data_IF_670606311125
#
_entry.id   IF_670606311125
#
_cell.length_a   1.000
_cell.length_b   1.000
_cell.length_c   1.000
_cell.angle_alpha   90.00
_cell.angle_beta   90.00
_cell.angle_gamma   90.00
#
_symmetry.space_group_name_H-M   'P 1'
#
loop_
_entity.id
_entity.type
_entity.pdbx_description
1 polymer ?
#
# COMPACT_ATOMS: atom_id res chain seq x y z
N UNK A 1 -0.41 79.67 -1.87
CA UNK A 1 1.26 79.69 -2.10
C UNK A 1 1.16 77.94 -1.53
N UNK A 2 1.64 77.09 -2.58
CA UNK A 2 1.92 75.69 -2.24
C UNK A 2 3.47 75.34 -2.57
N UNK A 3 3.90 74.60 -1.01
CA UNK A 3 5.39 74.54 -1.54
C UNK A 3 5.63 73.58 -0.45
N UNK A 4 5.28 71.53 -0.76
CA UNK A 4 6.46 71.01 -1.47
C UNK A 4 7.47 71.55 -0.98
N UNK A 5 8.50 70.26 -0.19
CA UNK A 5 8.40 68.78 -0.32
C UNK A 5 9.79 68.30 0.29
N UNK A 6 9.33 67.60 1.84
CA UNK A 6 11.25 67.10 2.07
C UNK A 6 10.40 66.14 2.73
N UNK A 7 10.07 64.35 2.08
CA UNK A 7 9.68 63.03 1.84
C UNK A 7 11.32 63.03 2.59
N UNK A 8 11.41 62.32 3.95
CA UNK A 8 12.63 61.08 4.11
C UNK A 8 12.25 60.01 4.24
N UNK A 9 13.29 59.92 3.22
CA UNK A 9 13.49 58.15 3.27
C UNK A 9 14.69 57.80 4.18
N UNK A 10 14.56 56.76 5.65
CA UNK A 10 15.34 56.45 6.49
C UNK A 10 14.89 55.02 6.40
N UNK A 11 15.21 53.78 5.36
CA UNK A 11 14.87 52.79 5.36
C UNK A 11 16.10 52.12 5.32
N UNK A 12 16.49 51.50 6.70
CA UNK A 12 16.71 50.07 6.80
C UNK A 12 17.36 49.22 7.99
N UNK A 13 16.59 49.61 9.13
CA UNK A 13 16.89 48.62 10.07
C UNK A 13 16.62 47.41 10.14
N UNK A 14 17.58 46.67 9.55
CA UNK A 14 17.76 45.36 9.35
C UNK A 14 16.70 44.44 11.35
N UNK A 15 15.86 43.36 10.94
CA UNK A 15 15.82 42.92 12.57
C UNK A 15 16.65 42.25 12.89
N UNK A 16 17.44 42.46 14.25
CA UNK A 16 18.29 41.90 14.82
C UNK A 16 18.00 40.02 14.87
N UNK A 17 19.35 39.34 14.32
CA UNK A 17 18.92 37.90 14.52
C UNK A 17 19.19 37.40 15.99
N UNK A 18 17.96 36.78 16.58
CA UNK A 18 18.02 36.46 17.75
C UNK A 18 18.95 35.22 18.40
N UNK A 19 20.18 35.43 18.75
CA UNK A 19 21.21 34.50 18.82
C UNK A 19 20.48 32.83 19.85
N UNK A 20 20.87 31.94 18.98
CA UNK A 20 21.00 30.76 19.45
C UNK A 20 21.23 30.59 21.01
N UNK A 21 20.01 30.12 21.81
CA UNK A 21 20.56 30.24 23.24
C UNK A 21 22.26 28.92 23.47
N UNK A 22 22.69 29.63 24.24
CA UNK A 22 24.09 28.28 24.20
C UNK A 22 23.44 27.15 25.02
N UNK A 23 23.27 26.32 24.74
CA UNK A 23 23.55 24.90 25.85
C UNK A 23 24.09 24.95 26.49
N UNK A 24 24.40 24.45 28.19
CA UNK A 24 25.19 24.67 28.99
C UNK A 24 25.54 22.63 28.89
N UNK A 25 26.08 22.96 27.99
CA UNK A 25 26.62 20.78 28.14
C UNK A 25 28.16 20.81 27.55
N UNK A 26 28.60 19.76 28.48
CA UNK A 26 30.39 20.19 28.31
C UNK A 26 30.80 19.98 27.49
N UNK A 27 31.69 21.41 26.99
CA UNK A 27 32.55 21.58 25.76
C UNK A 27 33.39 20.02 25.47
N UNK A 28 32.79 19.39 24.30
CA UNK A 28 33.59 18.67 23.93
C UNK A 28 35.29 18.76 23.94
N UNK A 29 35.24 20.05 23.26
CA UNK A 29 36.85 20.22 23.25
C UNK A 29 37.77 19.65 24.88
N UNK A 30 37.12 19.88 25.62
CA UNK A 30 37.01 19.79 27.01
C UNK A 30 37.66 17.98 27.20
N UNK A 31 37.26 17.34 26.79
CA UNK A 31 37.23 16.09 26.25
C UNK A 31 37.80 15.68 25.07
N UNK A 32 38.43 16.66 24.12
CA UNK A 32 39.24 15.74 23.35
C UNK A 32 40.45 16.40 23.85
N UNK A 33 41.10 17.56 24.80
CA UNK A 33 42.33 17.59 25.32
C UNK A 33 42.79 16.78 26.69
N UNK A 34 42.00 15.84 26.91
CA UNK A 34 42.00 14.48 27.67
C UNK A 34 42.29 13.42 26.66
N UNK A 35 43.20 13.09 26.55
CA UNK A 35 43.83 12.10 25.39
C UNK A 35 43.51 10.05 25.40
N UNK A 36 42.01 10.73 26.28
CA UNK A 36 41.54 9.04 26.92
C UNK A 36 40.99 8.35 26.09
N UNK A 37 40.85 8.71 24.76
CA UNK A 37 39.75 8.35 23.23
C UNK A 37 40.86 8.66 22.35
N UNK A 38 42.23 7.96 21.66
CA UNK A 38 42.05 8.27 19.50
C UNK A 38 41.44 7.17 19.51
N UNK A 39 40.47 7.96 19.13
CA UNK A 39 39.50 7.13 17.65
C UNK A 39 39.94 7.41 16.32
N UNK A 40 40.96 6.67 16.04
CA UNK A 40 41.12 7.06 14.81
C UNK A 40 40.04 6.06 13.59
N UNK A 41 39.44 7.55 13.25
CA UNK A 41 38.32 6.93 12.40
C UNK A 41 39.05 7.09 10.32
N UNK A 42 39.34 5.86 10.17
CA UNK A 42 40.37 6.05 8.83
C UNK A 42 39.30 6.95 7.40
N UNK A 43 39.95 7.62 6.79
CA UNK A 43 38.95 8.63 5.97
C UNK A 43 37.82 7.58 4.96
N UNK A 44 36.94 7.13 5.81
CA UNK A 44 36.23 5.95 4.80
C UNK A 44 34.84 6.36 4.63
N UNK A 45 34.73 6.77 2.88
CA UNK A 45 34.32 7.13 2.36
C UNK A 45 32.86 8.27 2.50
N UNK A 46 33.65 9.75 2.11
CA UNK A 46 32.97 10.84 2.31
C UNK A 46 31.50 11.00 0.96
N UNK A 47 30.98 9.62 0.31
CA UNK A 47 29.78 9.50 -0.12
C UNK A 47 28.80 9.77 0.66
N UNK A 48 28.80 10.23 2.15
CA UNK A 48 27.38 10.55 2.93
C UNK A 48 27.44 12.43 2.79
N UNK A 49 28.70 12.57 2.54
CA UNK A 49 29.07 14.31 3.08
C UNK A 49 28.48 14.96 1.77
N UNK A 50 28.99 14.10 0.50
CA UNK A 50 28.42 15.18 -1.20
C UNK A 50 26.94 14.68 -1.13
N UNK A 51 26.14 13.40 -0.67
CA UNK A 51 25.02 13.55 -0.51
C UNK A 51 24.07 14.41 0.56
N UNK A 52 24.20 14.81 1.66
CA UNK A 52 23.91 15.61 2.58
C UNK A 52 24.63 17.08 1.49
N UNK A 53 25.29 17.05 0.78
CA UNK A 53 25.69 18.61 0.44
C UNK A 53 24.55 18.74 -0.81
N UNK A 54 24.43 17.62 -1.59
CA UNK A 54 23.34 17.82 -2.71
C UNK A 54 21.71 18.20 -1.99
N UNK A 55 21.50 17.47 -0.94
CA UNK A 55 20.53 17.00 -0.31
C UNK A 55 20.15 18.85 0.23
N UNK A 56 21.16 19.22 0.37
CA UNK A 56 20.94 20.79 1.55
C UNK A 56 20.60 21.79 0.43
N UNK A 57 21.34 21.51 -0.90
CA UNK A 57 21.13 22.34 -1.96
C UNK A 57 19.74 22.13 -2.79
N UNK A 58 19.06 20.99 -2.46
CA UNK A 58 17.83 20.77 -3.38
C UNK A 58 17.08 21.23 -2.13
N UNK A 59 17.11 21.29 -0.72
CA UNK A 59 16.21 21.94 0.20
C UNK A 59 15.88 23.14 0.18
N UNK A 60 17.45 24.00 -0.19
CA UNK A 60 17.46 25.54 -0.59
C UNK A 60 16.24 25.94 -1.66
N UNK A 61 16.41 25.02 -2.45
CA UNK A 61 15.63 25.29 -4.11
C UNK A 61 14.01 24.67 -3.83
N UNK A 62 13.86 23.90 -2.72
CA UNK A 62 12.49 23.97 -2.36
C UNK A 62 11.61 24.70 -2.26
N UNK A 63 10.37 25.40 -3.05
CA UNK A 63 9.10 25.72 -2.21
C UNK A 63 8.71 25.49 -1.50
N UNK A 64 9.11 23.98 -0.94
CA UNK A 64 8.05 24.04 0.43
C UNK A 64 8.29 24.79 1.82
N UNK A 65 7.35 25.79 1.69
CA UNK A 65 7.52 26.32 3.23
C UNK A 65 6.70 25.18 3.94
N UNK A 66 7.85 25.11 4.94
CA UNK A 66 7.27 24.01 6.18
C UNK A 66 6.50 25.24 7.14
N UNK A 67 5.59 25.34 6.67
CA UNK A 67 4.48 25.97 7.66
C UNK A 67 3.66 24.90 8.96
N UNK A 68 4.48 24.16 9.51
CA UNK A 68 4.62 23.11 10.22
C UNK A 68 5.41 23.08 11.41
N UNK A 69 4.90 24.15 12.05
CA UNK A 69 5.44 24.55 13.71
C UNK A 69 4.61 24.11 14.78
N UNK A 70 4.43 24.40 15.75
CA UNK A 70 3.44 24.03 16.88
C UNK A 70 1.69 23.44 16.23
N UNK A 71 1.49 24.16 15.05
CA UNK A 71 0.17 23.65 14.40
C UNK A 71 0.17 22.36 14.47
N UNK A 72 0.78 21.58 13.64
CA UNK A 72 0.59 19.81 13.56
C UNK A 72 -0.22 19.54 14.98
N UNK A 73 0.43 20.16 16.25
CA UNK A 73 0.16 19.01 17.20
C UNK A 73 -1.11 19.36 17.81
N UNK A 74 -1.36 20.75 17.83
CA UNK A 74 -2.41 21.59 17.93
C UNK A 74 -3.84 20.60 16.97
N UNK A 75 -3.57 21.11 16.06
CA UNK A 75 -4.34 19.66 15.31
C UNK A 75 -4.38 18.17 15.44
N UNK A 76 -3.91 17.45 15.64
CA UNK A 76 -3.63 16.11 16.52
C UNK A 76 -4.36 16.24 17.61
N UNK A 77 -3.90 17.53 18.39
CA UNK A 77 -4.93 17.04 19.75
C UNK A 77 -6.38 17.42 19.30
N UNK A 78 -6.71 18.48 18.71
CA UNK A 78 -8.27 18.55 18.31
C UNK A 78 -8.38 17.32 17.86
N UNK A 79 -8.52 16.28 16.86
CA UNK A 79 -8.70 15.40 16.39
C UNK A 79 -8.85 14.16 17.27
N UNK A 80 -7.86 14.42 18.09
CA UNK A 80 -8.29 13.39 19.46
C UNK A 80 -9.51 13.88 20.26
N UNK A 81 -9.82 14.80 20.60
CA UNK A 81 -10.80 15.43 21.51
C UNK A 81 -12.12 15.02 20.73
N UNK A 82 -12.28 15.51 19.24
CA UNK A 82 -13.24 14.81 18.29
C UNK A 82 -13.64 13.36 18.26
N UNK A 83 -12.82 12.69 18.56
CA UNK A 83 -12.83 11.32 18.44
C UNK A 83 -13.50 10.93 19.72
N UNK A 84 -13.04 11.56 21.10
CA UNK A 84 -13.27 10.66 22.60
C UNK A 84 -14.76 11.38 22.65
N UNK A 85 -15.45 12.61 21.75
CA UNK A 85 -16.79 13.30 21.72
C UNK A 85 -17.28 12.16 20.89
N UNK A 86 -17.13 11.90 19.78
CA UNK A 86 -17.83 11.36 19.09
C UNK A 86 -18.03 9.79 20.14
N UNK A 87 -17.40 9.13 20.59
CA UNK A 87 -17.58 7.94 21.34
C UNK A 87 -18.51 8.10 22.12
N UNK A 88 -18.42 9.52 23.36
CA UNK A 88 -19.26 9.59 24.22
C UNK A 88 -20.85 10.08 23.84
N UNK A 89 -20.99 10.53 22.98
CA UNK A 89 -22.64 11.32 22.69
C UNK A 89 -23.40 9.72 21.59
N UNK A 90 -22.06 8.79 21.30
CA UNK A 90 -23.20 7.57 20.98
C UNK A 90 -23.91 6.98 21.72
N UNK A 91 -23.77 6.64 22.90
CA UNK A 91 -24.25 5.82 23.97
C UNK A 91 -25.84 6.25 24.31
N UNK A 92 -26.31 6.71 23.49
CA UNK A 92 -27.88 7.92 23.91
C UNK A 92 -28.87 7.53 22.57
N UNK A 93 -28.82 6.67 21.94
CA UNK A 93 -29.70 6.64 20.14
C UNK A 93 -29.58 5.80 19.12
N UNK A 94 -28.11 5.29 19.34
CA UNK A 94 -28.00 4.17 18.34
C UNK A 94 -26.77 2.81 18.78
N UNK A 95 -26.48 1.80 18.62
CA UNK A 95 -25.83 0.94 19.20
C UNK A 95 -24.43 1.96 18.67
N UNK A 96 -23.09 1.44 19.72
CA UNK A 96 -21.68 1.91 19.74
C UNK A 96 -21.56 2.28 18.07
N UNK A 97 -20.65 3.01 17.90
CA UNK A 97 -19.90 3.40 16.23
C UNK A 97 -19.27 2.63 16.23
N UNK A 98 -19.11 2.10 15.12
CA UNK A 98 -18.09 1.36 14.51
C UNK A 98 -16.73 2.31 14.38
N UNK A 99 -15.58 1.60 14.80
CA UNK A 99 -14.22 2.45 14.36
C UNK A 99 -14.13 3.30 13.22
N UNK A 100 -14.51 2.52 12.10
CA UNK A 100 -14.68 3.54 10.27
C UNK A 100 -15.29 4.49 10.35
N UNK A 101 -16.48 4.42 10.98
CA UNK A 101 -17.63 5.73 10.96
C UNK A 101 -16.87 6.82 11.76
N UNK A 102 -16.26 6.48 13.24
CA UNK A 102 -15.37 7.56 13.86
C UNK A 102 -13.68 8.24 12.86
N UNK A 103 -13.64 7.52 12.46
CA UNK A 103 -12.40 7.95 11.84
C UNK A 103 -12.44 8.42 10.77
N UNK A 104 -13.97 8.13 9.61
CA UNK A 104 -14.31 9.06 8.67
C UNK A 104 -14.74 10.04 8.94
N UNK A 105 -15.31 10.33 9.76
CA UNK A 105 -15.90 11.98 10.51
C UNK A 105 -14.97 12.59 11.32
N UNK A 106 -13.78 11.59 11.40
CA UNK A 106 -12.54 13.16 12.08
C UNK A 106 -11.45 13.08 11.65
N UNK A 107 -10.84 12.15 10.33
CA UNK A 107 -10.05 12.36 9.46
C UNK A 107 -10.83 12.51 7.93
N UNK A 108 -11.89 12.52 8.13
CA UNK A 108 -12.57 12.76 6.09
C UNK A 108 -12.60 11.73 5.60
N UNK A 109 -13.58 11.63 4.73
CA UNK A 109 -12.63 10.48 3.48
C UNK A 109 -12.45 10.90 2.36
N UNK A 110 -10.77 10.75 3.01
CA UNK A 110 -9.75 11.04 1.52
C UNK A 110 -9.56 9.96 1.13
N UNK A 111 -9.80 10.00 -0.15
CA UNK A 111 -9.84 8.34 -1.36
C UNK A 111 -8.30 8.56 -1.87
N UNK A 112 -7.45 8.36 -0.96
CA UNK A 112 -5.81 8.11 -1.22
C UNK A 112 -4.69 8.55 -0.50
N UNK A 113 -4.59 7.85 0.91
CA UNK A 113 -3.45 8.15 1.40
C UNK A 113 -3.71 7.36 2.75
N UNK A 114 -3.08 6.04 3.48
CA UNK A 114 -2.56 5.71 4.44
C UNK A 114 -1.01 6.00 4.44
N UNK A 115 -0.40 7.06 4.52
CA UNK A 115 1.06 7.62 4.37
C UNK A 115 1.44 6.72 5.45
N UNK A 116 2.32 5.68 4.94
CA UNK A 116 2.92 4.30 5.60
C UNK A 116 2.88 3.01 5.12
N UNK A 117 2.07 2.69 4.10
CA UNK A 117 1.65 1.22 3.72
C UNK A 117 2.08 0.66 2.56
N UNK A 118 2.82 1.19 2.41
CA UNK A 118 3.73 0.58 1.12
C UNK A 118 2.79 0.49 -0.14
N UNK A 119 3.10 -0.01 -1.27
CA UNK A 119 2.36 -0.60 -2.13
C UNK A 119 1.26 -1.48 -2.48
N UNK A 120 0.19 -0.79 -2.01
CA UNK A 120 -0.69 -1.86 -1.93
C UNK A 120 -1.80 -1.74 -3.27
N UNK A 121 -2.41 -2.04 -4.02
CA UNK A 121 -3.10 -1.33 -4.72
C UNK A 121 -4.60 -1.55 -3.69
N UNK A 122 -5.04 -0.27 -4.16
CA UNK A 122 -6.82 0.18 -3.51
C UNK A 122 -7.62 -1.18 -4.77
N UNK A 123 -8.44 -1.65 -2.86
CA UNK A 123 -9.45 -2.06 -3.75
C UNK A 123 -10.57 -1.13 -4.66
N UNK A 124 -10.95 -1.14 -6.01
CA UNK A 124 -12.07 -0.31 -6.07
C UNK A 124 -13.36 -0.46 -5.70
N UNK A 125 -13.73 0.48 -4.91
CA UNK A 125 -14.77 1.28 -4.05
C UNK A 125 -16.21 0.99 -5.31
N UNK A 126 -17.30 0.10 -5.10
CA UNK A 126 -18.25 -0.28 -5.30
C UNK A 126 -18.86 0.74 -5.90
N UNK A 127 -18.49 1.72 -6.77
CA UNK A 127 -19.44 2.90 -7.43
C UNK A 127 -19.11 3.67 -8.22
N UNK A 128 -20.02 2.42 -9.19
CA UNK A 128 -19.86 3.27 -10.88
C UNK A 128 -19.24 4.57 -11.29
N UNK A 129 -17.86 4.72 -11.78
CA UNK A 129 -17.76 5.61 -12.83
C UNK A 129 -16.85 5.27 -13.90
N UNK A 130 -17.99 5.24 -15.32
CA UNK A 130 -17.25 4.91 -16.27
C UNK A 130 -15.64 5.68 -16.56
N UNK A 131 -15.04 5.53 -16.48
CA UNK A 131 -13.69 6.04 -16.86
C UNK A 131 -13.02 5.10 -17.65
N UNK A 132 -13.65 5.25 -18.93
CA UNK A 132 -12.54 4.56 -20.03
C UNK A 132 -11.10 4.93 -19.51
N UNK A 133 -10.44 4.21 -18.53
CA UNK A 133 -9.09 3.89 -19.16
C UNK A 133 -8.68 3.60 -20.69
N UNK A 134 -8.29 4.38 -21.31
CA UNK A 134 -7.95 3.70 -23.13
C UNK A 134 -7.43 2.42 -22.41
N UNK A 135 -8.39 1.64 -22.45
CA UNK A 135 -7.89 -0.08 -22.17
C UNK A 135 -6.84 -0.37 -23.26
N UNK A 136 -5.73 -0.31 -23.50
CA UNK A 136 -5.10 -0.67 -24.76
C UNK A 136 -5.33 -1.63 -25.21
N UNK A 137 -6.70 -1.21 -26.74
CA UNK A 137 -6.57 -2.48 -27.61
C UNK A 137 -6.33 -3.40 -27.76
N UNK A 138 -4.89 -3.57 -27.54
CA UNK A 138 -4.11 -4.92 -27.48
C UNK A 138 -4.23 -5.38 -26.31
N UNK A 139 -4.43 -5.40 -25.11
CA UNK A 139 -4.53 -5.88 -23.91
C UNK A 139 -6.27 -6.52 -24.04
N UNK A 140 -6.84 -6.03 -24.16
CA UNK A 140 -7.88 -6.20 -24.43
C UNK A 140 -8.44 -7.38 -25.31
N UNK A 141 -7.77 -7.43 -26.51
CA UNK A 141 -7.48 -8.09 -27.43
C UNK A 141 -6.91 -9.60 -27.09
N UNK A 142 -5.75 -9.36 -26.31
CA UNK A 142 -5.48 -10.66 -25.46
C UNK A 142 -6.39 -11.18 -24.47
N UNK A 143 -6.66 -10.35 -23.71
CA UNK A 143 -7.13 -10.96 -22.73
C UNK A 143 -8.61 -11.65 -23.20
N UNK A 144 -9.20 -11.27 -24.45
CA UNK A 144 -10.22 -12.09 -25.32
C UNK A 144 -9.87 -13.39 -26.02
N UNK A 145 -8.96 -13.08 -26.62
CA UNK A 145 -8.35 -14.71 -27.04
C UNK A 145 -7.68 -15.32 -26.09
N UNK A 146 -7.05 -15.12 -25.05
CA UNK A 146 -6.57 -16.35 -23.43
C UNK A 146 -8.02 -16.64 -23.16
N UNK A 147 -9.42 -16.22 -22.92
CA UNK A 147 -10.52 -16.54 -22.43
C UNK A 147 -11.12 -17.38 -23.67
N UNK A 148 -11.40 -17.12 -24.78
CA UNK A 148 -11.40 -18.39 -25.97
C UNK A 148 -10.63 -19.45 -25.90
N UNK A 149 -9.25 -19.49 -25.68
CA UNK A 149 -8.45 -20.80 -25.17
C UNK A 149 -9.08 -21.71 -23.44
N UNK A 150 -8.93 -20.56 -23.23
CA UNK A 150 -9.86 -21.43 -21.88
C UNK A 150 -10.68 -22.00 -22.17
N UNK A 151 -11.69 -21.34 -22.74
CA UNK A 151 -13.07 -21.58 -22.93
C UNK A 151 -12.80 -23.29 -23.80
N UNK A 152 -11.82 -23.32 -24.93
CA UNK A 152 -11.68 -24.72 -25.98
C UNK A 152 -11.41 -25.36 -24.89
N UNK A 153 -9.83 -25.30 -23.95
CA UNK A 153 -9.42 -26.18 -23.23
C UNK A 153 -10.50 -26.96 -22.37
N UNK A 154 -11.52 -25.79 -21.45
CA UNK A 154 -12.45 -26.49 -20.56
C UNK A 154 -12.84 -27.80 -21.51
N UNK A 155 -13.82 -27.28 -22.53
CA UNK A 155 -14.03 -28.15 -23.55
C UNK A 155 -13.92 -29.30 -24.07
N UNK A 156 -12.34 -29.14 -24.00
CA UNK A 156 -11.51 -30.60 -24.87
C UNK A 156 -11.30 -31.87 -23.35
N UNK A 157 -11.00 -30.88 -22.33
CA UNK A 157 -11.16 -31.55 -21.21
C UNK A 157 -12.52 -32.52 -20.55
N UNK A 158 -13.78 -31.73 -20.69
CA UNK A 158 -15.07 -32.82 -20.51
C UNK A 158 -15.24 -33.78 -21.99
N UNK A 159 -14.53 -33.10 -22.75
CA UNK A 159 -14.44 -34.54 -23.79
C UNK A 159 -13.69 -35.62 -23.68
N UNK A 160 -12.58 -35.91 -23.19
CA UNK A 160 -11.19 -36.50 -22.16
C UNK A 160 -12.35 -37.02 -21.37
N UNK A 161 -12.76 -36.84 -20.39
CA UNK A 161 -13.54 -37.17 -19.22
C UNK A 161 -14.66 -38.26 -19.68
N UNK A 162 -15.55 -38.02 -20.83
CA UNK A 162 -16.87 -39.16 -21.00
C UNK A 162 -15.50 -39.74 -21.81
N UNK A 163 -14.80 -39.52 -22.64
CA UNK A 163 -13.97 -41.11 -23.42
C UNK A 163 -13.57 -41.89 -22.02
N UNK A 164 -12.67 -41.54 -20.78
CA UNK A 164 -12.45 -42.13 -20.09
C UNK A 164 -13.46 -42.86 -19.08
N UNK A 165 -14.78 -42.56 -19.43
CA UNK A 165 -15.60 -43.11 -18.27
C UNK A 165 -16.21 -44.38 -19.42
N UNK A 166 -16.66 -43.75 -20.85
CA UNK A 166 -16.51 -44.80 -21.84
C UNK A 166 -15.76 -46.06 -21.62
N UNK A 167 -14.57 -45.61 -21.42
CA UNK A 167 -13.03 -46.65 -21.72
C UNK A 167 -13.86 -47.45 -20.50
N UNK A 168 -13.76 -47.25 -18.96
CA UNK A 168 -14.17 -47.48 -18.31
C UNK A 168 -15.18 -48.88 -17.96
N UNK A 169 -16.44 -48.30 -18.84
CA UNK A 169 -17.79 -49.31 -18.71
C UNK A 169 -17.49 -50.59 -19.62
N UNK A 170 -16.74 -49.96 -20.48
CA UNK A 170 -15.91 -51.17 -21.61
C UNK A 170 -15.26 -52.45 -21.31
N UNK A 171 -14.20 -51.69 -20.27
CA UNK A 171 -13.61 -52.68 -19.23
C UNK A 171 -14.64 -53.20 -18.08
N UNK A 172 -15.19 -53.27 -17.83
CA UNK A 172 -16.56 -53.46 -16.87
C UNK A 172 -17.22 -54.76 -17.70
N UNK A 173 -17.41 -54.13 -18.99
CA UNK A 173 -18.65 -54.90 -19.87
C UNK A 173 -17.43 -56.31 -20.30
N UNK A 174 -16.39 -55.93 -20.23
CA UNK A 174 -15.73 -57.28 -20.61
C UNK A 174 -15.78 -58.42 -19.43
N UNK A 175 -15.48 -57.77 -18.35
CA UNK A 175 -15.22 -58.28 -17.33
C UNK A 175 -16.46 -59.46 -16.85
N UNK A 176 -17.48 -58.24 -17.04
CA UNK A 176 -18.81 -59.44 -16.69
C UNK A 176 -19.46 -60.86 -18.10
N UNK A 177 -18.25 -60.46 -19.12
CA UNK A 177 -18.34 -61.77 -20.23
C UNK A 177 -17.53 -62.43 -19.50
N UNK A 178 -16.29 -62.60 -19.38
CA UNK A 178 -15.51 -62.90 -19.07
C UNK A 178 -16.53 -64.16 -17.89
N UNK A 179 -16.83 -63.70 -16.42
CA UNK A 179 -17.15 -64.13 -15.31
C UNK A 179 -18.85 -64.88 -15.82
N UNK A 180 -19.58 -64.37 -16.71
CA UNK A 180 -20.70 -65.52 -17.57
C UNK A 180 -20.03 -66.41 -18.11
N UNK A 181 -19.01 -66.48 -18.80
CA UNK A 181 -18.24 -67.53 -19.55
C UNK A 181 -17.51 -68.36 -18.88
N UNK A 182 -17.09 -67.97 -17.12
CA UNK A 182 -16.92 -68.74 -16.72
C UNK A 182 -18.14 -69.74 -15.78
N UNK A 183 -19.18 -69.13 -15.52
CA UNK A 183 -20.32 -69.39 -15.01
C UNK A 183 -20.50 -70.46 -15.70
N UNK A 184 -20.85 -70.73 -17.36
CA UNK A 184 -21.25 -71.74 -18.05
C UNK A 184 -20.37 -72.61 -18.27
N UNK A 185 -19.19 -72.59 -18.18
CA UNK A 185 -18.36 -73.85 -18.49
C UNK A 185 -18.61 -74.45 -17.05
N UNK A 186 -18.19 -73.87 -15.54
CA UNK A 186 -18.57 -74.81 -14.51
C UNK A 186 -19.77 -75.48 -14.25
N UNK A 187 -21.19 -74.63 -15.02
CA UNK A 187 -22.38 -75.53 -15.22
C UNK A 187 -22.10 -76.94 -15.68
N UNK A 188 -21.60 -76.83 -17.35
CA UNK A 188 -21.36 -77.67 -18.26
C UNK A 188 -20.95 -78.83 -17.50
N UNK A 189 -19.34 -78.37 -16.53
CA UNK A 189 -18.45 -79.26 -16.20
C UNK A 189 -18.97 -80.57 -14.79
N UNK A 190 -20.11 -80.07 -14.34
CA UNK A 190 -20.85 -80.37 -13.30
C UNK A 190 -22.19 -81.47 -13.84
N UNK A 191 -22.59 -81.16 -15.82
CA UNK A 191 -23.52 -81.86 -16.15
C UNK A 191 -23.24 -82.78 -16.40
N UNK A 192 -21.96 -83.24 -16.90
CA UNK A 192 -21.08 -84.17 -17.42
C UNK A 192 -20.46 -84.50 -16.49
N UNK A 193 -20.65 -85.10 -15.18
CA UNK A 193 -20.42 -86.03 -13.71
C UNK A 193 -21.71 -86.14 -13.31
#
# INVERSE_FOLDING_TARGET
>A
MVEEDDFIDDETTTPAKRGSGKSRGVTFAKVRASSKMPVNIPDGHRAQMERSRINTNNKVKSKAHHIGGSRPFVWHRKKLEKMVEIQSQSTTESGAPKDVDIFTQVLGTRSGYVRGLGHSVKPIAASSSTLSIQRDPEIVHELEATKATIKELKARQSEYDILKNQQAEMQEAQRQIQEQLQLLKTQLAQRDS
#
